data_IF_019939517472
#
_entry.id   IF_019939517472
#
_cell.length_a   1.000
_cell.length_b   1.000
_cell.length_c   1.000
_cell.angle_alpha   90.00
_cell.angle_beta   90.00
_cell.angle_gamma   90.00
#
_symmetry.space_group_name_H-M   'P 1'
#
loop_
_entity.id
_entity.type
_entity.pdbx_description
1 polymer ?
#
# COMPACT_ATOMS: atom_id res chain seq x y z
N UNK A 1 9.77 4.92 -52.05
CA UNK A 1 8.77 4.33 -51.18
C UNK A 1 8.72 4.61 -49.44
N UNK A 2 9.64 5.50 -49.02
CA UNK A 2 9.79 6.42 -47.72
C UNK A 2 9.19 7.35 -47.25
N UNK A 3 8.41 7.95 -48.60
CA UNK A 3 7.65 9.30 -48.70
C UNK A 3 6.36 9.36 -48.42
N UNK A 4 5.16 7.48 -47.91
CA UNK A 4 4.66 7.82 -47.97
C UNK A 4 4.24 7.10 -46.61
N UNK A 5 5.10 6.50 -45.57
CA UNK A 5 4.92 6.20 -44.84
C UNK A 5 4.81 7.11 -43.60
N UNK A 6 5.38 8.64 -43.75
CA UNK A 6 5.44 9.86 -42.94
C UNK A 6 4.26 10.15 -42.83
N UNK A 7 3.58 10.34 -44.26
CA UNK A 7 2.05 10.61 -43.98
C UNK A 7 1.07 9.97 -43.14
N UNK A 8 0.68 8.94 -43.36
CA UNK A 8 0.64 7.88 -42.65
C UNK A 8 0.60 8.13 -40.95
N UNK A 9 1.42 8.44 -40.93
CA UNK A 9 1.53 8.57 -39.13
C UNK A 9 1.12 9.59 -38.63
N UNK A 10 1.20 10.86 -39.34
CA UNK A 10 0.49 12.21 -39.05
C UNK A 10 -1.08 11.87 -38.80
N UNK A 11 -1.49 11.83 -39.78
CA UNK A 11 -2.81 11.06 -39.88
C UNK A 11 -3.45 10.40 -38.62
N UNK A 12 -2.73 9.13 -38.98
CA UNK A 12 -2.88 8.38 -37.53
C UNK A 12 -2.85 9.16 -35.84
N UNK A 13 -2.03 10.15 -35.72
CA UNK A 13 -1.92 11.23 -34.49
C UNK A 13 -2.89 12.10 -34.72
N UNK A 14 -3.38 12.75 -36.10
CA UNK A 14 -4.43 13.61 -35.74
C UNK A 14 -5.76 12.80 -35.87
N UNK A 15 -5.60 11.82 -35.70
CA UNK A 15 -7.09 10.90 -35.56
C UNK A 15 -7.62 10.34 -34.00
N UNK A 16 -6.07 10.14 -33.55
CA UNK A 16 -6.20 9.22 -31.88
C UNK A 16 -6.64 10.43 -31.54
N UNK A 17 -5.81 11.86 -31.79
CA UNK A 17 -6.06 13.17 -30.80
C UNK A 17 -7.34 13.39 -31.21
N UNK A 18 -8.14 13.25 -32.47
CA UNK A 18 -9.49 13.30 -32.15
C UNK A 18 -10.34 12.53 -32.43
N UNK A 19 -9.78 11.46 -31.85
CA UNK A 19 -10.81 10.46 -31.40
C UNK A 19 -10.73 10.77 -29.37
N UNK A 20 -9.56 11.22 -29.02
CA UNK A 20 -9.56 12.17 -27.49
C UNK A 20 -10.35 13.43 -27.58
N UNK A 21 -10.85 13.82 -28.35
CA UNK A 21 -11.40 15.01 -28.12
C UNK A 21 -13.06 14.69 -28.23
N UNK A 22 -13.52 13.53 -29.49
CA UNK A 22 -14.97 13.21 -29.19
C UNK A 22 -15.33 12.56 -28.57
N UNK A 23 -14.17 11.99 -27.33
CA UNK A 23 -14.42 11.06 -25.86
C UNK A 23 -14.87 11.89 -24.53
N UNK A 24 -14.45 13.37 -24.77
CA UNK A 24 -14.89 14.23 -23.64
C UNK A 24 -15.83 14.87 -23.45
N UNK A 25 -16.91 15.05 -24.19
CA UNK A 25 -18.18 15.20 -24.10
C UNK A 25 -19.30 14.31 -24.72
N UNK A 26 -18.79 13.18 -24.87
CA UNK A 26 -19.86 11.97 -24.91
C UNK A 26 -20.15 11.65 -23.51
N UNK A 27 -20.97 12.18 -22.77
CA UNK A 27 -21.84 11.89 -21.95
C UNK A 27 -23.04 12.28 -22.86
N UNK A 28 -23.44 11.65 -24.01
CA UNK A 28 -24.75 11.46 -24.52
C UNK A 28 -25.73 10.52 -23.84
N UNK A 29 -27.11 10.86 -23.80
CA UNK A 29 -28.07 10.06 -22.51
C UNK A 29 -28.13 8.86 -23.44
N UNK A 30 -27.34 8.28 -24.34
CA UNK A 30 -27.36 7.06 -25.11
C UNK A 30 -26.30 6.30 -24.47
N UNK A 31 -25.23 6.99 -23.95
CA UNK A 31 -24.36 5.49 -23.01
C UNK A 31 -24.08 6.16 -21.34
N UNK A 32 -23.58 5.47 -20.79
CA UNK A 32 -23.60 6.29 -18.94
C UNK A 32 -21.82 6.06 -19.19
N UNK A 33 -21.61 7.63 -18.43
CA UNK A 33 -20.12 7.82 -18.11
C UNK A 33 -19.43 6.69 -17.10
N UNK A 34 -19.25 6.12 -17.71
CA UNK A 34 -18.20 5.08 -16.72
C UNK A 34 -16.70 5.51 -15.86
N UNK A 35 -16.51 6.67 -16.09
CA UNK A 35 -15.62 7.07 -15.49
C UNK A 35 -15.64 8.64 -14.93
N UNK A 36 -16.09 8.80 -13.85
CA UNK A 36 -16.60 9.82 -13.40
C UNK A 36 -15.47 10.61 -11.80
N UNK A 37 -14.74 9.71 -11.51
CA UNK A 37 -13.58 10.23 -10.27
C UNK A 37 -12.76 11.21 -10.73
N UNK A 38 -12.62 12.09 -9.84
CA UNK A 38 -12.28 13.61 -9.47
C UNK A 38 -10.30 13.76 -9.54
N UNK A 39 -9.95 12.47 -9.96
CA UNK A 39 -8.49 12.53 -10.63
C UNK A 39 -8.32 12.25 -12.25
N UNK A 40 -9.30 12.01 -13.04
CA UNK A 40 -9.67 12.02 -14.34
C UNK A 40 -10.47 13.26 -14.31
N UNK A 41 -11.47 13.79 -13.61
CA UNK A 41 -12.76 14.66 -13.78
C UNK A 41 -12.34 16.00 -13.03
N UNK A 42 -11.45 16.84 -13.47
CA UNK A 42 -11.37 17.64 -11.79
C UNK A 42 -12.77 18.63 -11.11
N UNK A 43 -12.84 18.64 -9.98
CA UNK A 43 -14.12 19.12 -9.57
C UNK A 43 -14.17 20.36 -10.12
N UNK A 44 -12.85 21.40 -9.98
CA UNK A 44 -13.00 22.49 -9.92
C UNK A 44 -13.13 22.76 -11.55
N UNK A 45 -12.69 22.06 -12.41
CA UNK A 45 -13.72 22.32 -13.59
C UNK A 45 -15.35 22.23 -13.64
N UNK A 46 -15.77 21.64 -13.32
CA UNK A 46 -16.87 20.86 -13.25
C UNK A 46 -18.07 21.97 -12.58
N UNK A 47 -19.32 22.35 -13.11
CA UNK A 47 -19.80 23.57 -12.54
C UNK A 47 -20.67 23.09 -11.27
N UNK A 48 -21.22 21.71 -11.02
CA UNK A 48 -21.45 21.10 -10.30
C UNK A 48 -20.82 21.24 -8.62
N UNK A 49 -19.90 21.40 -8.90
CA UNK A 49 -19.02 21.92 -7.52
C UNK A 49 -18.74 23.32 -7.57
N UNK A 50 -18.98 24.41 -7.87
CA UNK A 50 -18.96 26.11 -8.29
C UNK A 50 -19.00 26.47 -6.69
N UNK A 51 -20.25 25.66 -6.01
CA UNK A 51 -20.83 26.24 -4.53
C UNK A 51 -20.19 25.54 -3.29
N UNK A 52 -19.58 24.57 -3.44
CA UNK A 52 -19.09 23.71 -2.28
C UNK A 52 -17.18 23.87 -2.10
N UNK A 53 -17.44 24.37 -0.83
CA UNK A 53 -16.23 24.65 0.35
C UNK A 53 -15.63 23.30 -0.07
N UNK A 54 -14.16 23.50 -0.26
CA UNK A 54 -13.52 22.40 -0.16
C UNK A 54 -12.40 22.54 0.67
N UNK A 55 -12.05 23.15 1.65
CA UNK A 55 -11.59 23.94 2.49
C UNK A 55 -11.43 22.60 3.40
N UNK A 56 -9.72 22.21 4.26
CA UNK A 56 -9.93 20.91 4.81
C UNK A 56 -9.30 21.10 6.24
N UNK A 57 -9.59 20.69 7.22
CA UNK A 57 -8.85 20.45 8.49
C UNK A 57 -7.39 19.39 8.50
N UNK A 58 -6.44 20.35 9.05
CA UNK A 58 -4.99 20.23 8.51
C UNK A 58 -4.87 19.67 10.31
N UNK A 59 -3.75 18.43 10.62
CA UNK A 59 -2.94 17.95 11.53
C UNK A 59 -1.60 17.86 11.29
N UNK A 60 -0.41 18.05 12.01
CA UNK A 60 0.58 17.86 11.60
C UNK A 60 1.62 16.75 12.78
N UNK A 61 2.33 15.47 12.08
CA UNK A 61 3.20 14.94 12.49
C UNK A 61 4.63 14.72 12.52
N UNK A 62 5.43 14.51 13.11
CA UNK A 62 6.75 14.60 12.63
C UNK A 62 7.23 13.57 11.78
N UNK A 63 6.26 11.87 11.89
CA UNK A 63 6.38 10.92 10.79
C UNK A 63 5.63 10.47 10.49
N UNK A 64 4.39 10.74 9.56
CA UNK A 64 3.45 9.81 8.88
C UNK A 64 4.19 8.85 7.98
N UNK A 65 3.29 8.09 8.01
CA UNK A 65 3.23 6.51 8.04
C UNK A 65 2.14 6.04 6.73
N UNK A 66 2.17 6.17 5.66
CA UNK A 66 0.97 5.38 4.59
C UNK A 66 0.97 4.31 4.76
N UNK A 67 0.40 3.35 5.24
CA UNK A 67 0.13 2.00 5.10
C UNK A 67 0.10 0.90 6.74
N UNK A 68 -0.56 0.11 6.94
CA UNK A 68 -0.31 -0.36 7.95
C UNK A 68 -0.35 -2.07 8.08
N UNK A 69 0.91 -2.24 7.15
CA UNK A 69 1.76 -2.94 6.81
C UNK A 69 2.69 -3.68 7.63
N UNK A 70 3.22 -5.26 7.46
CA UNK A 70 5.13 -5.16 8.25
C UNK A 70 5.52 -3.93 8.42
N UNK A 71 5.75 -3.61 6.73
CA UNK A 71 6.80 -2.23 6.69
C UNK A 71 6.41 -1.36 7.32
N UNK A 72 4.51 -0.75 7.04
CA UNK A 72 4.64 0.52 8.33
C UNK A 72 4.91 0.50 9.69
N UNK A 73 4.56 -0.59 9.92
CA UNK A 73 4.34 -1.25 11.36
C UNK A 73 6.03 -1.23 12.28
N UNK A 74 6.79 -1.82 11.04
CA UNK A 74 7.91 -1.86 11.68
C UNK A 74 8.56 -0.64 11.51
N UNK A 75 8.49 0.11 10.63
CA UNK A 75 9.04 1.53 10.63
C UNK A 75 8.76 2.56 12.12
N UNK A 76 6.98 2.42 12.32
CA UNK A 76 6.76 2.94 13.37
C UNK A 76 7.47 2.74 14.34
N UNK A 77 7.33 1.38 14.99
CA UNK A 77 7.77 1.02 15.55
C UNK A 77 9.31 0.89 16.58
N UNK A 78 10.34 0.93 14.87
CA UNK A 78 11.55 1.20 15.10
C UNK A 78 11.77 2.60 15.55
N UNK A 79 11.30 3.70 14.64
CA UNK A 79 11.06 5.07 15.00
C UNK A 79 10.80 5.58 16.54
N UNK A 80 9.61 4.85 16.97
CA UNK A 80 9.37 5.33 18.27
C UNK A 80 10.12 4.72 18.98
N UNK A 81 10.94 3.63 19.06
CA UNK A 81 11.91 2.96 19.79
C UNK A 81 13.47 4.21 19.61
N UNK A 82 13.77 4.25 18.77
CA UNK A 82 14.81 5.21 18.59
C UNK A 82 14.86 6.67 19.15
N UNK A 83 13.09 7.24 19.23
CA UNK A 83 12.88 8.48 19.86
C UNK A 83 12.96 8.07 21.45
N UNK A 84 12.93 6.82 21.94
CA UNK A 84 12.80 6.95 23.40
C UNK A 84 14.46 6.68 23.66
N UNK A 85 14.93 5.74 23.09
CA UNK A 85 16.68 5.73 23.07
C UNK A 85 17.09 7.21 23.86
N UNK A 86 16.67 8.09 22.53
CA UNK A 86 17.49 9.27 22.79
C UNK A 86 17.10 10.31 23.57
N UNK A 87 15.21 9.60 24.52
CA UNK A 87 14.76 11.05 25.13
C UNK A 87 14.14 12.50 24.38
N UNK A 88 13.50 11.35 23.19
CA UNK A 88 13.13 12.37 22.27
C UNK A 88 11.70 12.30 21.95
N UNK A 89 10.50 13.18 22.34
CA UNK A 89 9.34 13.28 21.53
C UNK A 89 9.35 13.10 20.27
N UNK A 90 8.41 12.31 19.60
CA UNK A 90 8.31 11.90 18.17
C UNK A 90 7.01 11.33 18.06
N UNK A 91 6.01 12.26 17.19
CA UNK A 91 4.91 12.15 16.70
C UNK A 91 5.05 11.41 15.67
N UNK A 92 4.06 9.89 15.59
CA UNK A 92 4.08 9.24 14.58
C UNK A 92 2.66 9.00 14.32
N UNK A 93 2.12 9.54 13.38
CA UNK A 93 0.94 8.90 12.73
C UNK A 93 0.97 7.71 11.73
N UNK A 94 -0.08 6.69 11.63
CA UNK A 94 0.12 6.02 10.93
C UNK A 94 -1.82 5.92 10.38
N UNK A 95 -1.64 5.77 8.92
CA UNK A 95 -2.78 5.87 8.13
C UNK A 95 -3.26 4.28 7.13
N UNK A 96 -3.99 3.77 7.53
CA UNK A 96 -4.60 2.34 7.09
C UNK A 96 -5.53 2.06 5.92
N UNK A 97 -5.74 2.25 4.67
CA UNK A 97 -7.45 2.27 4.50
C UNK A 97 -8.10 0.95 4.73
N UNK A 98 -7.32 -0.17 4.97
CA UNK A 98 -8.38 -1.06 5.94
C UNK A 98 -9.17 -0.55 6.77
N UNK A 99 -10.69 -0.96 7.31
CA UNK A 99 -11.45 -0.61 8.19
C UNK A 99 -10.75 -1.54 9.44
N UNK A 100 -10.09 -2.07 9.65
CA UNK A 100 -9.22 -2.71 10.39
C UNK A 100 -7.85 -3.16 10.07
N UNK A 101 -6.92 -2.52 11.54
CA UNK A 101 -5.40 -3.49 10.92
C UNK A 101 -5.75 -4.83 10.40
N UNK A 102 -4.87 -5.33 9.33
CA UNK A 102 -4.79 -6.63 8.40
C UNK A 102 -5.93 -6.89 8.18
N UNK A 103 -7.24 -6.07 8.03
CA UNK A 103 -8.18 -6.57 6.98
C UNK A 103 -7.50 -6.58 5.39
N UNK A 104 -6.64 -5.72 4.99
CA UNK A 104 -5.91 -5.82 3.72
C UNK A 104 -4.86 -6.61 3.07
N UNK A 105 -4.50 -7.32 4.09
CA UNK A 105 -3.50 -7.99 3.99
C UNK A 105 -3.56 -9.83 3.70
N UNK A 106 -2.89 -9.68 2.50
CA UNK A 106 -3.30 -11.10 1.76
C UNK A 106 -1.61 -11.76 1.52
N UNK A 107 -1.60 -13.00 2.01
CA UNK A 107 -0.23 -13.66 1.94
C UNK A 107 -0.03 -15.11 2.16
N UNK A 108 -0.01 -16.16 1.31
CA UNK A 108 0.84 -17.71 1.63
C UNK A 108 1.96 -17.71 3.05
N UNK A 109 2.50 -16.43 2.74
CA UNK A 109 3.36 -16.22 4.34
C UNK A 109 3.78 -17.23 4.86
N UNK A 110 5.31 -18.11 4.22
CA UNK A 110 6.35 -18.36 5.07
C UNK A 110 7.73 -17.38 5.35
N UNK A 111 7.16 -17.15 6.79
CA UNK A 111 8.15 -15.80 7.39
C UNK A 111 9.60 -16.67 7.68
N UNK A 112 10.67 -15.50 7.37
CA UNK A 112 11.77 -15.25 8.12
C UNK A 112 12.02 -14.91 9.01
N UNK A 113 12.17 -14.93 10.45
CA UNK A 113 11.93 -14.36 11.33
C UNK A 113 13.42 -13.47 11.69
N UNK A 114 14.09 -13.25 10.96
CA UNK A 114 15.65 -12.58 11.23
C UNK A 114 15.56 -11.21 11.35
N UNK A 115 14.04 -10.35 11.04
CA UNK A 115 13.58 -8.48 10.91
C UNK A 115 13.02 -8.95 12.26
N UNK A 116 11.96 -9.47 12.49
CA UNK A 116 11.48 -9.63 13.59
C UNK A 116 12.37 -9.74 14.98
N UNK A 117 13.40 -10.79 14.71
CA UNK A 117 13.86 -10.92 16.13
C UNK A 117 15.02 -9.64 16.37
N UNK A 118 15.43 -8.51 15.58
CA UNK A 118 16.24 -7.66 15.27
C UNK A 118 15.19 -6.39 15.90
N UNK A 119 13.78 -6.92 15.35
CA UNK A 119 13.10 -5.38 15.65
C UNK A 119 12.12 -5.12 17.63
N UNK A 120 11.94 -6.96 18.01
CA UNK A 120 11.44 -7.34 18.63
C UNK A 120 11.61 -8.89 19.62
N UNK A 121 13.25 -8.83 19.64
CA UNK A 121 13.83 -9.66 20.07
C UNK A 121 13.20 -10.89 20.62
N UNK A 122 12.41 -10.55 21.98
CA UNK A 122 11.40 -11.04 22.91
C UNK A 122 9.77 -11.46 22.54
N UNK A 123 9.62 -11.12 21.03
CA UNK A 123 8.20 -11.25 20.44
C UNK A 123 7.60 -12.83 20.73
N UNK A 124 8.68 -13.62 21.22
CA UNK A 124 7.92 -15.09 21.62
C UNK A 124 7.53 -15.36 23.32
N UNK A 125 7.82 -14.11 23.78
CA UNK A 125 7.29 -13.88 25.00
C UNK A 125 6.46 -12.94 25.02
N UNK A 126 6.06 -12.12 24.34
CA UNK A 126 4.76 -11.28 23.83
C UNK A 126 3.63 -11.73 22.57
N UNK A 127 3.96 -13.23 22.67
CA UNK A 127 2.64 -14.09 22.45
C UNK A 127 2.99 -13.96 20.93
N UNK A 128 3.63 -13.67 20.08
CA UNK A 128 3.59 -13.04 18.54
C UNK A 128 2.88 -14.29 17.63
N UNK A 129 1.77 -14.44 17.06
CA UNK A 129 1.25 -15.44 16.51
C UNK A 129 1.96 -15.92 15.00
N UNK A 130 3.54 -16.57 15.50
CA UNK A 130 4.72 -17.26 14.82
C UNK A 130 4.35 -18.60 15.34
N UNK A 131 3.28 -19.80 15.25
CA UNK A 131 3.10 -20.73 16.05
C UNK A 131 3.40 -21.86 15.00
N UNK A 132 3.72 -21.91 13.97
CA UNK A 132 3.91 -22.78 13.23
C UNK A 132 5.39 -23.20 12.36
N UNK A 133 6.17 -23.69 12.95
CA UNK A 133 7.99 -23.54 12.00
C UNK A 133 7.69 -24.35 11.44
N UNK A 134 7.99 -24.53 10.33
CA UNK A 134 8.54 -25.25 9.26
C UNK A 134 9.63 -26.28 9.58
N UNK A 135 8.77 -27.22 9.33
CA UNK A 135 9.44 -28.83 9.55
C UNK A 135 10.01 -29.53 8.21
N UNK A 136 9.10 -28.67 7.53
CA UNK A 136 9.41 -29.75 5.66
C UNK A 136 9.09 -29.32 4.68
N UNK A 137 10.24 -28.69 3.61
CA UNK A 137 9.85 -28.22 1.90
C UNK A 137 9.50 -29.58 1.21
N UNK A 138 8.88 -29.04 -0.03
CA UNK A 138 8.30 -29.95 -0.66
C UNK A 138 8.43 -29.02 -2.46
N UNK A 139 9.19 -29.42 -3.27
CA UNK A 139 9.03 -28.66 -4.45
C UNK A 139 8.61 -29.70 -5.43
N UNK A 140 7.62 -29.32 -6.32
CA UNK A 140 7.84 -30.70 -7.11
C UNK A 140 7.06 -29.70 -8.53
N UNK A 141 7.42 -30.47 -9.83
CA UNK A 141 6.87 -29.59 -11.49
C UNK A 141 5.86 -30.69 -11.38
N UNK A 142 4.54 -30.38 -11.47
CA UNK A 142 2.76 -30.63 -12.16
C UNK A 142 3.06 -30.95 -13.60
N UNK A 143 2.56 -32.10 -14.36
CA UNK A 143 2.04 -32.35 -15.10
C UNK A 143 0.81 -32.57 -15.40
N UNK A 144 -0.27 -32.66 -16.45
CA UNK A 144 -1.77 -32.71 -16.32
C UNK A 144 -2.20 -33.84 -15.37
N UNK A 145 -1.67 -35.18 -15.37
CA UNK A 145 -1.65 -36.35 -14.66
C UNK A 145 -0.87 -37.06 -13.51
N UNK A 146 0.54 -35.78 -13.61
CA UNK A 146 1.59 -36.39 -12.12
C UNK A 146 2.13 -35.30 -11.61
N UNK A 147 2.96 -35.69 -10.83
CA UNK A 147 3.59 -34.60 -9.80
C UNK A 147 5.07 -35.66 -9.57
N UNK A 148 5.93 -34.53 -10.32
CA UNK A 148 7.72 -35.15 -10.39
C UNK A 148 7.98 -33.92 -9.31
N UNK A 149 8.48 -34.85 -8.26
CA UNK A 149 9.16 -34.49 -7.36
C UNK A 149 10.66 -34.02 -7.80
N UNK A 150 11.11 -32.75 -6.83
CA UNK A 150 12.37 -31.91 -7.11
C UNK A 150 13.03 -31.92 -5.80
N UNK A 151 14.21 -32.67 -5.63
CA UNK A 151 14.96 -32.24 -4.39
C UNK A 151 15.29 -31.03 -4.22
N UNK A 152 15.16 -30.42 -2.64
CA UNK A 152 15.82 -29.27 -2.06
C UNK A 152 16.94 -29.59 -1.18
N UNK A 153 17.82 -28.73 -2.01
CA UNK A 153 19.23 -29.03 -0.88
C UNK A 153 19.25 -28.04 -0.36
N UNK A 154 20.05 -28.07 1.37
CA UNK A 154 20.78 -26.80 1.74
C UNK A 154 20.95 -25.50 1.56
N UNK A 155 20.38 -24.62 2.23
CA UNK A 155 20.90 -23.49 1.14
C UNK A 155 20.52 -22.44 -0.19
N UNK A 156 19.44 -23.58 -0.83
CA UNK A 156 18.65 -22.89 -1.68
C UNK A 156 17.56 -22.14 -1.53
N UNK A 157 17.15 -21.19 -2.22
CA UNK A 157 16.37 -20.33 -1.61
C UNK A 157 15.20 -21.02 -0.84
N UNK A 158 14.73 -21.99 -1.67
CA UNK A 158 13.22 -22.95 -1.25
C UNK A 158 13.40 -23.35 -0.28
N UNK A 159 14.62 -23.47 0.65
CA UNK A 159 15.10 -23.91 1.91
C UNK A 159 14.71 -22.88 3.25
N UNK A 160 13.64 -23.71 3.65
CA UNK A 160 12.56 -22.51 5.00
C UNK A 160 13.31 -23.11 6.42
N UNK A 161 14.43 -24.20 6.58
CA UNK A 161 14.95 -23.90 8.32
C UNK A 161 14.85 -22.77 9.01
N UNK A 162 14.11 -22.84 10.01
CA UNK A 162 14.17 -21.73 10.28
C UNK A 162 13.40 -20.67 10.44
N UNK A 163 12.05 -20.95 9.35
CA UNK A 163 11.14 -19.78 9.00
C UNK A 163 9.58 -20.63 9.40
N UNK A 164 9.02 -19.48 9.89
CA UNK A 164 7.50 -20.09 9.86
C UNK A 164 6.43 -19.83 9.05
N UNK A 165 4.91 -20.67 8.98
CA UNK A 165 4.12 -20.39 8.50
C UNK A 165 2.81 -19.73 9.06
N UNK A 166 2.39 -18.99 8.41
CA UNK A 166 1.82 -17.56 9.84
C UNK A 166 0.78 -17.05 8.98
N UNK A 167 -0.75 -16.53 9.63
CA UNK A 167 -1.01 -15.64 8.84
C UNK A 167 -0.28 -14.28 9.55
N UNK A 168 -0.38 -14.11 7.86
CA UNK A 168 0.34 -12.25 8.03
C UNK A 168 -0.33 -11.40 8.57
N UNK A 169 -2.00 -11.43 8.16
CA UNK A 169 -3.18 -10.53 8.67
C UNK A 169 -2.86 -10.19 10.16
N UNK A 170 -3.04 -11.54 10.75
CA UNK A 170 -2.94 -11.71 12.42
C UNK A 170 -1.65 -10.90 12.97
N UNK A 171 -0.59 -11.81 11.97
CA UNK A 171 1.24 -10.87 12.47
C UNK A 171 0.90 -9.48 11.93
N UNK A 172 0.38 -9.25 11.26
CA UNK A 172 0.41 -7.32 11.13
C UNK A 172 -0.84 -6.74 12.21
N UNK A 173 -1.83 -7.43 12.59
CA UNK A 173 -2.42 -6.57 13.80
C UNK A 173 -2.03 -6.81 14.69
N UNK A 174 -1.03 -7.86 15.37
CA UNK A 174 -0.09 -8.00 16.52
C UNK A 174 1.12 -6.96 16.54
N UNK A 175 1.62 -6.47 15.47
CA UNK A 175 2.58 -5.72 15.32
C UNK A 175 1.87 -4.28 15.27
N UNK A 176 0.69 -4.36 14.81
CA UNK A 176 -0.43 -2.54 14.83
C UNK A 176 -0.76 -2.62 16.88
N UNK A 177 -0.81 -3.93 17.62
CA UNK A 177 -0.65 -3.62 19.37
C UNK A 177 0.55 -3.22 19.67
N UNK A 178 1.73 -3.52 19.19
CA UNK A 178 2.59 -2.97 19.73
C UNK A 178 2.88 -1.59 19.43
N UNK A 179 3.00 -1.62 18.17
CA UNK A 179 2.99 -0.02 17.47
C UNK A 179 2.39 0.78 18.57
N UNK A 180 0.69 0.21 18.48
CA UNK A 180 -0.22 1.37 19.68
C UNK A 180 0.61 1.43 21.18
N UNK A 181 0.95 0.45 21.78
CA UNK A 181 1.52 0.33 22.95
C UNK A 181 2.84 1.49 23.20
N UNK A 182 3.53 1.31 21.83
CA UNK A 182 4.71 2.41 21.61
C UNK A 182 3.94 4.15 21.51
N UNK A 183 2.87 3.88 21.52
CA UNK A 183 2.10 5.62 21.34
C UNK A 183 2.04 5.81 20.40
N UNK A 184 2.29 5.25 19.02
CA UNK A 184 2.25 5.36 17.42
C UNK A 184 0.61 5.56 17.33
N UNK A 185 0.25 6.59 16.59
CA UNK A 185 -1.17 7.02 16.75
C UNK A 185 -1.63 6.05 15.08
N UNK A 186 -2.58 5.15 15.26
CA UNK A 186 -2.71 4.00 14.32
C UNK A 186 -4.60 4.84 13.46
N UNK A 187 -4.33 5.26 12.72
CA UNK A 187 -5.94 5.43 11.79
C UNK A 187 -6.41 4.36 10.54
N UNK A 188 -7.02 3.67 11.54
CA UNK A 188 -7.63 2.76 10.12
C UNK A 188 -8.70 3.45 9.44
N UNK A 189 -9.17 2.65 8.59
CA UNK A 189 -10.41 3.42 7.52
C UNK A 189 -9.78 4.35 6.81
N UNK A 190 -9.03 5.01 7.28
CA UNK A 190 -8.05 6.23 6.42
C UNK A 190 -6.98 6.20 5.22
N UNK A 191 -7.95 6.18 3.87
CA UNK A 191 -7.04 6.33 2.94
C UNK A 191 -6.18 7.83 2.38
N UNK A 192 -5.23 7.37 1.89
CA UNK A 192 -4.00 8.96 2.03
C UNK A 192 -4.67 9.11 0.40
N UNK A 193 -5.15 9.84 -0.24
CA UNK A 193 -5.82 9.91 -1.20
C UNK A 193 -4.90 10.88 -2.51
N UNK A 194 -4.43 11.91 -1.56
CA UNK A 194 -3.54 12.64 -1.91
C UNK A 194 -1.94 12.69 -1.22
N UNK A 195 -1.26 13.24 -2.44
CA UNK A 195 0.36 13.40 -1.89
C UNK A 195 0.58 15.44 -1.52
N UNK A 196 0.63 15.81 -1.10
CA UNK A 196 0.59 17.06 -1.01
C UNK A 196 2.31 17.79 -0.89
N UNK A 197 2.79 18.56 -1.55
CA UNK A 197 3.68 19.09 -1.57
C UNK A 197 3.86 20.73 -1.04
N UNK A 198 5.25 20.90 -0.50
CA UNK A 198 5.42 22.64 0.12
C UNK A 198 5.74 23.14 -1.65
N UNK A 199 5.92 24.52 -1.38
CA UNK A 199 6.22 25.46 -2.80
C UNK A 199 7.59 24.93 -3.47
N UNK A 200 8.37 24.32 -2.83
CA UNK A 200 10.05 23.93 -3.27
C UNK A 200 9.98 22.68 -3.52
N UNK A 201 8.97 22.25 -4.15
CA UNK A 201 8.58 20.55 -3.95
C UNK A 201 9.06 19.13 -3.60
N UNK A 202 9.14 20.06 -2.42
CA UNK A 202 9.32 18.41 -1.23
C UNK A 202 8.01 18.38 -0.60
N UNK A 203 8.21 17.23 -0.73
CA UNK A 203 6.54 16.05 0.38
C UNK A 203 6.27 16.37 1.51
N UNK A 204 5.33 17.35 1.61
CA UNK A 204 4.44 18.00 2.63
C UNK A 204 3.77 17.17 3.91
N UNK A 205 3.12 15.88 3.02
CA UNK A 205 1.84 15.17 3.80
C UNK A 205 1.57 14.74 2.91
N UNK A 206 -0.07 13.93 3.28
CA UNK A 206 -0.99 13.45 2.48
C UNK A 206 -2.28 13.80 2.57
N UNK A 207 -3.37 14.07 1.90
CA UNK A 207 -4.88 14.24 2.45
C UNK A 207 -5.51 12.97 2.42
N UNK A 208 -6.24 12.69 3.10
CA UNK A 208 -7.47 11.53 3.19
C UNK A 208 -8.27 11.78 2.07
N UNK A 209 -8.91 10.81 1.79
CA UNK A 209 -10.25 10.60 1.20
C UNK A 209 -11.24 11.33 1.35
N UNK A 210 -12.25 12.01 0.46
CA UNK A 210 -12.72 12.60 0.49
C UNK A 210 -14.38 11.91 0.55
N UNK A 211 -15.42 12.16 1.34
CA UNK A 211 -16.18 11.07 1.68
C UNK A 211 -18.02 11.91 1.93
N UNK A 212 -18.90 11.23 1.00
CA UNK A 212 -20.18 11.90 0.80
C UNK A 212 -20.68 13.40 0.48
N UNK A 213 -19.39 14.06 -0.30
CA UNK A 213 -19.73 15.16 -0.67
C UNK A 213 -20.76 15.69 -2.35
#
# INVERSE_FOLDING_TARGET
MARNILQLSKYSRALLNAQRFYSAEAASAQFPSITTHYTVKPREKDSRWAEIDMERFADEADLLIVGGGPAGFSAAIRAKQIAAEKGQELRVCLVEKASEIGGHILSGACLDPVALNELIPDWKEQEAPLNTPVTHDKFSYLTEGSRLPIPIFPGWPMDNKGNYVVRLGHVVAWLGQQAEALGVEIYPGTAAAEVLFHEDGSVKGIATGDVGI
#
